data_IF_436740580706
#
_entry.id   IF_436740580706
#
_cell.length_a   1.000
_cell.length_b   1.000
_cell.length_c   1.000
_cell.angle_alpha   90.00
_cell.angle_beta   90.00
_cell.angle_gamma   90.00
#
_symmetry.space_group_name_H-M   'P 1'
#
loop_
_entity.id
_entity.type
_entity.pdbx_description
1 polymer ?
#
# COMPACT_ATOMS: atom_id res chain seq x y z
N UNK A 1 -7.28 -22.05 57.43
CA UNK A 1 -7.06 -22.65 55.83
C UNK A 1 -7.50 -21.50 55.31
N UNK A 2 -6.68 -20.51 54.85
CA UNK A 2 -6.77 -19.36 53.46
C UNK A 2 -7.33 -19.74 51.83
N UNK A 3 -8.02 -20.07 51.76
CA UNK A 3 -7.64 -20.10 49.93
C UNK A 3 -7.46 -18.69 49.44
N UNK A 4 -6.70 -18.98 48.95
CA UNK A 4 -6.08 -17.80 47.99
C UNK A 4 -6.81 -17.48 46.85
N UNK A 5 -7.28 -16.36 46.15
CA UNK A 5 -7.98 -16.28 45.07
C UNK A 5 -7.27 -16.18 44.28
N UNK A 6 -7.82 -16.07 42.55
CA UNK A 6 -7.11 -16.62 41.90
C UNK A 6 -7.41 -15.21 41.44
N UNK A 7 -5.57 -14.90 40.83
CA UNK A 7 -5.39 -13.45 40.22
C UNK A 7 -5.91 -13.14 39.12
N UNK A 8 -7.13 -12.81 39.04
CA UNK A 8 -7.42 -11.90 37.48
C UNK A 8 -6.73 -11.31 36.48
N UNK A 9 -6.33 -12.17 35.67
CA UNK A 9 -5.47 -11.32 35.04
C UNK A 9 -6.30 -10.61 33.95
N UNK A 10 -5.35 -9.65 33.88
CA UNK A 10 -6.47 -7.67 33.02
C UNK A 10 -6.44 -8.03 31.85
N UNK A 11 -8.25 -8.21 31.91
CA UNK A 11 -8.62 -7.89 30.00
C UNK A 11 -7.73 -6.98 28.87
N UNK A 12 -6.77 -6.47 29.23
CA UNK A 12 -6.24 -5.35 28.95
C UNK A 12 -5.04 -5.99 27.87
N UNK A 13 -4.40 -7.01 28.43
CA UNK A 13 -3.25 -7.79 27.80
C UNK A 13 -3.62 -8.42 26.93
N UNK A 14 -4.84 -9.05 26.71
CA UNK A 14 -5.00 -9.62 25.59
C UNK A 14 -5.14 -8.51 24.22
N UNK A 15 -5.82 -7.34 24.71
CA UNK A 15 -6.60 -6.46 23.60
C UNK A 15 -5.05 -6.17 22.85
N UNK A 16 -3.97 -5.58 23.83
CA UNK A 16 -2.95 -5.34 23.56
C UNK A 16 -2.04 -6.72 22.30
N UNK A 17 -2.39 -7.90 23.49
CA UNK A 17 -1.39 -8.88 22.14
C UNK A 17 -2.25 -8.93 20.71
N UNK A 18 -3.69 -8.70 20.55
CA UNK A 18 -4.45 -9.55 19.65
C UNK A 18 -4.36 -8.14 18.86
N UNK A 19 -4.90 -7.03 18.99
CA UNK A 19 -4.60 -5.89 17.91
C UNK A 19 -3.52 -5.32 17.77
N UNK A 20 -2.01 -5.39 18.81
CA UNK A 20 -0.77 -5.25 18.16
C UNK A 20 -0.32 -5.76 17.47
N UNK A 21 -0.29 -6.91 17.22
CA UNK A 21 0.48 -7.63 16.34
C UNK A 21 -0.23 -7.71 14.81
N UNK A 22 -1.07 -7.57 14.25
CA UNK A 22 -1.44 -7.18 13.30
C UNK A 22 -1.32 -5.86 13.04
N UNK A 23 -1.74 -4.35 13.44
CA UNK A 23 -1.69 -3.65 13.54
C UNK A 23 -0.21 -3.14 13.23
N UNK A 24 0.58 -3.44 14.24
CA UNK A 24 2.18 -3.23 14.17
C UNK A 24 2.95 -4.12 12.81
N UNK A 25 2.41 -4.76 12.07
CA UNK A 25 3.03 -5.21 10.91
C UNK A 25 2.98 -4.58 9.68
N UNK A 26 1.15 -4.03 10.09
CA UNK A 26 1.26 -3.26 8.68
C UNK A 26 1.23 -1.82 9.18
N UNK A 27 1.48 -1.10 10.29
CA UNK A 27 1.92 -0.01 10.42
C UNK A 27 3.93 -0.17 9.90
N UNK A 28 4.02 -1.27 10.82
CA UNK A 28 5.53 -1.35 9.96
C UNK A 28 5.60 -1.79 8.43
N UNK A 29 4.88 -1.90 7.94
CA UNK A 29 5.24 -1.49 6.45
C UNK A 29 4.89 -0.51 5.68
N UNK A 30 3.77 0.25 6.16
CA UNK A 30 3.63 1.69 5.75
C UNK A 30 4.68 2.59 6.10
N UNK A 31 5.17 2.43 7.89
CA UNK A 31 6.06 3.23 8.29
C UNK A 31 7.91 2.77 7.17
N UNK A 32 7.64 1.36 7.30
CA UNK A 32 9.19 1.06 6.13
C UNK A 32 9.17 2.13 5.19
N UNK A 33 7.36 1.92 4.67
CA UNK A 33 7.30 2.48 3.46
C UNK A 33 7.55 3.94 3.31
N UNK A 34 7.60 4.30 4.16
CA UNK A 34 6.91 5.70 4.29
C UNK A 34 8.15 7.40 5.11
N UNK A 35 9.23 6.10 5.89
CA UNK A 35 9.36 7.00 7.15
C UNK A 35 11.14 6.29 7.74
N UNK A 36 10.76 4.90 7.18
CA UNK A 36 12.06 4.66 8.56
C UNK A 36 13.17 4.14 7.12
N UNK A 37 14.20 4.98 6.66
CA UNK A 37 15.48 4.47 5.61
C UNK A 37 15.92 3.27 6.44
N UNK A 38 16.54 2.79 5.22
CA UNK A 38 17.23 1.41 4.88
C UNK A 38 17.83 0.81 5.88
N UNK A 39 18.25 1.84 7.50
CA UNK A 39 18.61 0.88 8.56
C UNK A 39 17.83 0.05 9.30
N UNK A 40 16.51 0.47 9.55
CA UNK A 40 15.45 -0.06 9.79
C UNK A 40 14.71 -1.62 9.48
N UNK A 41 15.31 -1.70 7.90
CA UNK A 41 14.85 -2.69 7.11
C UNK A 41 16.17 -3.53 6.61
N UNK A 42 17.85 -3.36 6.93
CA UNK A 42 18.89 -4.13 7.74
C UNK A 42 18.19 -5.14 8.63
N UNK A 43 17.53 -5.06 9.63
CA UNK A 43 17.15 -5.45 10.53
C UNK A 43 16.22 -6.79 10.73
N UNK A 44 15.26 -6.54 9.49
CA UNK A 44 14.33 -7.24 9.63
C UNK A 44 14.38 -8.67 8.44
N UNK A 45 15.11 -8.54 7.91
CA UNK A 45 15.83 -9.75 7.56
C UNK A 45 16.57 -10.14 6.33
N UNK A 46 16.97 -11.09 6.10
CA UNK A 46 18.13 -11.07 4.88
C UNK A 46 17.79 -10.77 3.35
N UNK A 47 16.30 -10.90 3.01
CA UNK A 47 15.67 -11.25 1.72
C UNK A 47 15.66 -9.39 0.97
N UNK A 48 15.83 -8.30 2.37
CA UNK A 48 15.58 -7.10 1.97
C UNK A 48 16.63 -6.58 1.80
N UNK A 49 18.00 -6.74 1.69
CA UNK A 49 19.51 -6.27 1.47
C UNK A 49 20.18 -6.37 0.51
N UNK A 50 19.35 -7.82 -0.21
CA UNK A 50 20.24 -8.03 -1.65
C UNK A 50 19.32 -7.50 -2.51
N UNK A 51 19.69 -6.94 -3.88
CA UNK A 51 19.45 -5.95 -4.44
C UNK A 51 18.62 -7.24 -5.80
N UNK A 52 19.38 -8.13 -5.85
CA UNK A 52 19.21 -9.17 -6.89
C UNK A 52 18.02 -9.74 -6.19
N UNK A 53 17.99 -10.20 -5.11
CA UNK A 53 17.05 -10.64 -4.60
C UNK A 53 15.32 -9.79 -4.15
N UNK A 54 15.72 -8.52 -4.36
CA UNK A 54 14.56 -8.19 -4.07
C UNK A 54 14.02 -7.79 -5.56
N UNK A 55 14.58 -7.62 -6.63
CA UNK A 55 14.15 -7.98 -7.81
C UNK A 55 13.64 -8.87 -8.24
N UNK A 56 14.07 -10.15 -8.06
CA UNK A 56 13.21 -11.98 -8.26
C UNK A 56 12.05 -11.60 -7.19
N UNK A 57 11.96 -11.34 -6.17
CA UNK A 57 10.79 -11.21 -5.13
C UNK A 57 9.63 -10.16 -5.70
N UNK A 58 9.95 -8.99 -6.30
CA UNK A 58 9.16 -8.17 -7.04
C UNK A 58 8.77 -8.89 -8.18
N UNK A 59 9.69 -9.75 -9.07
CA UNK A 59 8.83 -10.42 -10.35
C UNK A 59 7.92 -11.53 -9.80
N UNK A 60 8.24 -12.34 -9.08
CA UNK A 60 7.48 -13.00 -8.42
C UNK A 60 6.07 -12.45 -7.82
N UNK A 61 6.03 -11.65 -7.50
CA UNK A 61 5.04 -11.10 -6.98
C UNK A 61 3.83 -10.23 -7.94
N UNK A 62 4.77 -9.41 -9.11
CA UNK A 62 4.33 -8.58 -9.47
C UNK A 62 4.27 -9.37 -11.11
N UNK A 63 5.06 -10.73 -11.64
CA UNK A 63 5.41 -10.98 -13.24
C UNK A 63 6.02 -9.94 -13.90
N UNK A 64 5.65 -8.94 -13.73
CA UNK A 64 6.89 -7.69 -14.56
C UNK A 64 6.36 -6.43 -13.54
N UNK A 65 7.74 -5.70 -13.77
CA UNK A 65 8.11 -4.22 -13.49
C UNK A 65 7.79 -3.38 -14.59
N UNK A 66 6.75 -2.34 -14.27
CA UNK A 66 6.68 -1.23 -15.16
C UNK A 66 8.34 -0.82 -15.78
N UNK A 67 8.44 -0.33 -16.96
CA UNK A 67 9.19 0.42 -17.31
C UNK A 67 9.26 1.57 -16.46
N UNK A 68 10.53 1.95 -16.34
CA UNK A 68 11.30 3.42 -15.55
C UNK A 68 11.37 3.30 -14.06
N UNK A 69 10.51 2.08 -13.56
CA UNK A 69 10.65 1.93 -12.07
C UNK A 69 11.64 0.81 -11.80
N UNK A 70 12.40 1.15 -10.07
CA UNK A 70 13.25 0.28 -9.47
C UNK A 70 12.42 -0.22 -8.70
N UNK A 71 12.87 -1.42 -8.35
CA UNK A 71 12.54 -2.11 -6.97
C UNK A 71 13.70 -1.13 -5.69
N UNK A 72 12.59 -0.42 -4.69
CA UNK A 72 13.01 -0.37 -3.90
C UNK A 72 13.14 -1.26 -2.34
N UNK A 73 12.17 -1.86 -2.21
CA UNK A 73 11.63 -3.35 -1.21
C UNK A 73 11.31 -4.08 -1.87
N UNK A 74 11.71 -5.21 -1.66
CA UNK A 74 10.38 -6.07 -1.99
C UNK A 74 10.18 -7.41 -0.46
N UNK A 75 9.69 -7.66 0.30
CA UNK A 75 9.43 -8.96 1.01
C UNK A 75 8.27 -9.42 0.75
N UNK A 76 8.65 -11.07 1.00
CA UNK A 76 8.01 -12.25 0.89
C UNK A 76 8.12 -12.77 2.26
N UNK A 77 6.72 -12.72 3.19
CA UNK A 77 6.76 -13.62 4.09
C UNK A 77 5.49 -14.12 3.84
N UNK A 78 5.14 -15.53 5.00
CA UNK A 78 3.94 -16.85 4.42
C UNK A 78 2.78 -16.04 4.80
N UNK A 79 2.57 -14.71 5.10
CA UNK A 79 1.23 -14.50 5.34
C UNK A 79 0.91 -13.47 4.86
N UNK A 80 2.03 -12.39 4.45
CA UNK A 80 1.99 -11.19 3.38
C UNK A 80 2.96 -11.09 2.58
N UNK A 81 2.91 -10.13 1.45
CA UNK A 81 3.91 -10.09 0.75
C UNK A 81 4.04 -8.62 0.51
N UNK A 82 4.99 -7.59 0.30
CA UNK A 82 4.62 -6.73 -0.17
C UNK A 82 6.10 -6.12 -1.40
N UNK A 83 5.87 -5.59 -2.29
CA UNK A 83 6.80 -5.11 -3.08
C UNK A 83 6.41 -3.27 -3.19
N UNK A 84 7.61 -2.87 -3.41
CA UNK A 84 7.64 -1.06 -3.23
C UNK A 84 8.08 -0.74 -4.49
N UNK A 85 8.33 -0.20 -5.97
CA UNK A 85 8.58 0.22 -6.82
C UNK A 85 8.68 1.93 -6.74
N UNK A 86 9.90 2.68 -7.29
CA UNK A 86 9.69 4.25 -7.64
C UNK A 86 10.23 4.25 -8.71
N UNK A 87 9.80 5.35 -9.65
CA UNK A 87 10.35 5.88 -10.89
C UNK A 87 11.29 7.37 -10.42
N UNK A 88 11.50 7.47 -9.21
CA UNK A 88 12.34 8.20 -8.58
C UNK A 88 13.47 7.84 -8.56
N UNK A 89 14.87 9.01 -8.53
CA UNK A 89 15.87 8.86 -8.71
C UNK A 89 16.47 8.47 -7.22
N UNK A 90 16.97 7.20 -7.07
CA UNK A 90 17.41 6.51 -5.78
C UNK A 90 19.08 7.53 -5.12
N UNK A 91 18.79 7.67 -3.96
CA UNK A 91 19.87 8.54 -3.44
C UNK A 91 21.21 7.07 -3.33
N UNK A 92 22.11 7.40 -2.71
CA UNK A 92 23.08 6.16 -3.15
C UNK A 92 22.78 5.76 -1.24
N UNK A 93 22.41 6.47 -0.39
CA UNK A 93 22.03 5.63 0.99
C UNK A 93 20.97 5.11 0.89
N UNK A 94 19.86 4.71 0.28
CA UNK A 94 19.12 4.10 -0.71
C UNK A 94 17.52 4.40 -0.46
N UNK A 95 17.78 6.06 0.08
CA UNK A 95 16.49 7.03 -0.17
C UNK A 95 16.08 7.38 -1.57
N UNK A 96 14.76 7.95 -1.60
CA UNK A 96 14.69 8.35 -2.94
C UNK A 96 14.26 10.00 -2.96
N UNK A 97 14.81 11.07 -3.78
CA UNK A 97 14.27 12.01 -4.15
C UNK A 97 12.89 12.51 -4.14
N UNK A 98 12.54 13.35 -3.12
CA UNK A 98 10.95 13.82 -3.18
C UNK A 98 11.24 15.10 -3.80
N UNK A 99 10.07 14.61 -5.01
CA UNK A 99 10.07 15.61 -6.39
C UNK A 99 9.00 15.04 -7.40
N UNK A 100 9.03 15.38 -8.01
CA UNK A 100 8.32 14.33 -9.54
C UNK A 100 8.66 13.15 -9.31
N UNK A 101 7.12 12.51 -9.28
CA UNK A 101 7.32 11.08 -9.82
C UNK A 101 6.68 10.23 -8.83
N UNK A 102 6.70 8.78 -9.21
CA UNK A 102 5.29 8.15 -8.58
C UNK A 102 6.07 7.26 -7.69
N UNK A 103 5.54 6.68 -6.95
CA UNK A 103 6.00 5.43 -5.50
C UNK A 103 4.71 4.20 -5.66
N UNK A 104 4.64 3.11 -6.00
CA UNK A 104 3.98 2.12 -6.27
C UNK A 104 3.85 0.87 -4.98
N UNK A 105 3.46 0.74 -4.08
CA UNK A 105 3.39 -0.67 -2.71
C UNK A 105 2.45 -0.98 -2.88
N UNK A 106 2.60 -2.41 -3.30
CA UNK A 106 1.88 -3.42 -3.67
C UNK A 106 2.12 -4.33 -2.31
N UNK A 107 0.78 -4.68 -1.90
CA UNK A 107 0.13 -5.75 -0.97
C UNK A 107 -0.50 -6.84 -1.38
N UNK A 108 0.11 -7.85 -0.98
CA UNK A 108 -0.66 -9.40 -0.82
C UNK A 108 -0.88 -9.80 0.62
N UNK A 109 -2.27 -9.82 1.35
CA UNK A 109 -2.06 -10.12 2.47
C UNK A 109 -3.49 -11.42 2.53
N UNK A 110 -3.13 -12.51 3.89
CA UNK A 110 -4.41 -13.25 3.68
C UNK A 110 -5.91 -12.77 3.66
N UNK A 111 -6.56 -13.17 3.42
CA UNK A 111 -8.03 -12.50 3.65
C UNK A 111 -8.76 -13.22 5.15
N UNK A 112 -8.89 -11.42 5.60
CA UNK A 112 -9.66 -11.68 6.55
C UNK A 112 -10.92 -10.89 6.79
N UNK A 113 -12.10 -10.76 7.61
CA UNK A 113 -13.42 -10.01 8.00
C UNK A 113 -12.97 -8.29 7.62
N UNK A 114 -11.69 -8.02 8.23
CA UNK A 114 -11.34 -6.74 7.77
C UNK A 114 -10.87 -6.23 6.89
N UNK A 115 -10.27 -7.33 5.79
CA UNK A 115 -9.67 -7.17 5.03
C UNK A 115 -10.95 -7.32 3.87
N UNK A 116 -12.14 -7.89 4.23
CA UNK A 116 -13.26 -8.06 3.38
C UNK A 116 -13.72 -6.51 3.11
N UNK A 117 -13.75 -5.74 4.17
CA UNK A 117 -14.81 -4.30 4.27
C UNK A 117 -14.21 -3.67 3.45
N UNK A 118 -12.15 -3.10 3.10
CA UNK A 118 -11.80 -2.75 2.50
C UNK A 118 -11.81 -3.50 0.92
N UNK A 119 -11.88 -4.48 0.73
CA UNK A 119 -12.33 -5.19 -0.58
C UNK A 119 -13.57 -4.41 -1.07
N UNK A 120 -14.68 -4.65 0.08
CA UNK A 120 -16.04 -4.34 -0.16
C UNK A 120 -16.14 -2.74 -0.88
N UNK A 121 -14.95 -1.97 0.11
CA UNK A 121 -15.12 -0.50 -0.38
C UNK A 121 -14.34 0.14 -1.54
N UNK A 122 -13.49 -0.94 -1.87
CA UNK A 122 -12.60 -0.90 -3.34
C UNK A 122 -13.59 -1.11 -4.78
N UNK A 123 -14.52 -2.24 -4.30
CA UNK A 123 -15.61 -2.26 -4.96
C UNK A 123 -16.80 -1.50 -5.26
N UNK A 124 -16.43 -0.66 -4.61
CA UNK A 124 -18.51 0.43 -4.26
C UNK A 124 -19.46 -0.56 -3.43
N UNK A 125 -18.68 -1.31 -2.93
CA UNK A 125 -20.01 -2.60 -2.07
C UNK A 125 -20.20 -1.65 -0.93
N UNK A 126 -19.10 -0.63 -0.33
CA UNK A 126 -18.84 -0.38 0.99
C UNK A 126 -19.01 1.05 0.75
N UNK A 127 -19.56 2.08 1.44
CA UNK A 127 -19.19 3.56 1.12
C UNK A 127 -17.90 3.99 2.49
N UNK A 128 -18.16 3.31 3.93
CA UNK A 128 -16.98 3.28 4.90
C UNK A 128 -16.01 3.40 4.33
N UNK A 129 -15.12 4.73 4.10
CA UNK A 129 -13.73 4.41 3.32
C UNK A 129 -12.72 3.83 5.09
N UNK A 130 -13.28 4.03 6.26
CA UNK A 130 -12.31 3.66 7.25
C UNK A 130 -11.87 1.87 7.51
N UNK A 131 -12.67 1.27 6.49
CA UNK A 131 -12.45 0.18 6.34
C UNK A 131 -11.13 -0.23 6.13
N UNK A 132 -10.54 0.53 5.01
CA UNK A 132 -8.99 0.82 4.59
C UNK A 132 -8.46 1.10 5.26
N UNK A 133 -8.33 2.00 6.45
CA UNK A 133 -7.80 2.47 7.61
C UNK A 133 -6.73 0.92 8.54
N UNK A 134 -7.59 0.24 8.51
CA UNK A 134 -7.59 -1.21 9.39
C UNK A 134 -6.27 -1.92 8.64
N UNK A 135 -6.10 -1.30 6.89
CA UNK A 135 -5.18 -2.12 6.24
C UNK A 135 -4.18 -0.96 6.10
N UNK A 136 -3.58 0.23 6.83
CA UNK A 136 -2.56 1.18 6.95
C UNK A 136 -3.19 2.05 5.36
N UNK A 137 -4.29 1.61 4.99
CA UNK A 137 -4.26 3.11 4.06
C UNK A 137 -5.35 4.01 4.16
N UNK A 138 -5.06 5.31 4.29
CA UNK A 138 -5.73 6.36 4.64
C UNK A 138 -6.50 6.87 3.90
N UNK A 139 -7.63 6.78 3.58
CA UNK A 139 -8.59 7.75 2.89
C UNK A 139 -9.84 8.30 3.40
N UNK A 140 -10.03 9.29 3.58
CA UNK A 140 -10.80 10.09 3.82
C UNK A 140 -11.98 10.18 2.41
N UNK A 141 -13.74 9.86 3.08
CA UNK A 141 -14.32 10.13 2.09
C UNK A 141 -14.95 11.20 1.19
N UNK A 142 -14.02 12.42 1.92
CA UNK A 142 -14.13 13.84 1.29
C UNK A 142 -13.67 14.17 0.42
N UNK A 143 -12.33 13.30 0.62
CA UNK A 143 -10.92 13.45 -0.37
C UNK A 143 -10.91 12.41 -1.80
N UNK A 144 -11.77 11.87 -1.61
CA UNK A 144 -12.33 10.77 -3.31
C UNK A 144 -12.35 12.01 -3.87
N UNK A 145 -11.30 11.67 -4.79
CA UNK A 145 -11.34 12.27 -6.48
C UNK A 145 -12.01 11.71 -7.37
N UNK A 146 -11.51 10.26 -7.52
CA UNK A 146 -12.36 9.48 -8.73
C UNK A 146 -12.36 7.94 -7.81
N UNK A 147 -13.11 7.35 -8.26
CA UNK A 147 -13.66 5.71 -8.28
C UNK A 147 -14.01 4.78 -9.49
N UNK A 148 -13.60 4.10 -9.92
CA UNK A 148 -13.72 3.34 -10.94
C UNK A 148 -13.15 1.58 -11.24
N UNK A 149 -13.59 0.84 -12.15
CA UNK A 149 -13.36 -0.51 -12.40
C UNK A 149 -12.72 -0.38 -13.74
N UNK A 150 -11.53 -1.25 -13.99
CA UNK A 150 -11.09 -1.63 -15.49
C UNK A 150 -10.74 -2.63 -15.55
N UNK A 151 -10.82 -3.10 -16.97
CA UNK A 151 -10.44 -4.47 -17.52
C UNK A 151 -9.29 -4.05 -18.33
N UNK A 152 -8.35 -4.66 -17.80
CA UNK A 152 -6.98 -4.94 -18.85
C UNK A 152 -6.77 -6.14 -19.21
N UNK A 153 -6.52 -6.30 -20.52
CA UNK A 153 -6.51 -7.95 -20.59
C UNK A 153 -6.99 -8.85 -20.16
N UNK A 154 -8.51 -8.79 -19.97
CA UNK A 154 -9.19 -9.53 -19.14
C UNK A 154 -8.87 -9.52 -17.80
N UNK A 155 -7.82 -9.37 -16.85
CA UNK A 155 -7.71 -8.67 -15.75
C UNK A 155 -8.89 -7.78 -15.24
N UNK A 156 -9.27 -7.59 -13.86
CA UNK A 156 -9.97 -6.62 -13.21
C UNK A 156 -9.60 -6.13 -12.66
N UNK A 157 -9.44 -4.65 -12.62
CA UNK A 157 -9.11 -4.10 -11.29
C UNK A 157 -10.25 -2.76 -10.62
N UNK A 158 -10.40 -2.91 -9.57
CA UNK A 158 -11.06 -1.43 -9.20
C UNK A 158 -9.99 -0.37 -8.64
N UNK A 159 -10.89 0.38 -8.49
CA UNK A 159 -10.02 1.83 -7.83
C UNK A 159 -10.19 2.89 -7.23
N UNK A 160 -9.59 3.77 -6.52
CA UNK A 160 -10.27 4.85 -5.48
C UNK A 160 -9.37 5.37 -5.54
N UNK A 161 -9.29 6.51 -6.18
CA UNK A 161 -8.10 7.90 -6.18
C UNK A 161 -8.66 8.38 -5.06
N UNK A 162 -7.44 9.41 -3.93
CA UNK A 162 -7.89 10.06 -3.00
C UNK A 162 -6.93 10.87 -2.90
N UNK A 163 -6.68 12.26 -2.29
CA UNK A 163 -6.38 13.38 -1.83
C UNK A 163 -5.75 12.37 -0.53
N UNK A 164 -4.18 12.99 -0.15
CA UNK A 164 -4.00 12.57 1.34
C UNK A 164 -2.65 12.99 1.78
N UNK A 165 -1.76 12.64 2.47
CA UNK A 165 -0.62 13.09 2.66
C UNK A 165 0.41 12.27 2.81
N UNK A 166 1.92 12.60 1.48
CA UNK A 166 2.64 11.82 1.91
C UNK A 166 3.90 12.49 2.72
N UNK A 167 3.83 11.35 3.55
CA UNK A 167 5.38 10.94 4.35
C UNK A 167 7.03 11.39 3.72
N UNK A 168 7.31 12.75 4.33
CA UNK A 168 8.69 13.02 3.50
C UNK A 168 9.65 13.00 4.73
N UNK A 169 10.87 11.98 4.30
CA UNK A 169 11.61 11.62 5.12
C UNK A 169 12.30 12.41 6.23
N UNK A 170 12.04 13.46 6.92
CA UNK A 170 12.53 14.34 7.83
C UNK A 170 11.55 15.51 7.88
N UNK A 171 10.96 15.34 7.08
CA UNK A 171 10.16 16.98 6.22
C UNK A 171 8.80 16.93 6.94
N UNK A 172 8.38 17.96 6.52
CA UNK A 172 6.62 18.13 6.86
C UNK A 172 6.29 16.89 5.82
N UNK A 173 5.06 16.51 6.17
CA UNK A 173 4.00 15.51 5.18
C UNK A 173 3.74 16.68 3.96
N UNK A 174 4.01 16.60 2.67
CA UNK A 174 3.39 16.79 1.86
C UNK A 174 1.39 16.60 1.36
N UNK A 175 1.06 17.31 0.28
CA UNK A 175 -0.23 16.63 -0.12
C UNK A 175 0.17 16.16 -1.40
N UNK A 176 -0.63 14.94 -1.34
CA UNK A 176 -0.43 13.77 -2.05
C UNK A 176 -1.68 13.41 -2.59
N UNK A 177 -1.65 12.81 -4.18
CA UNK A 177 -2.58 12.12 -4.94
C UNK A 177 -2.24 10.47 -4.93
N UNK A 178 -3.26 9.35 -4.02
CA UNK A 178 -2.68 8.81 -3.94
C UNK A 178 -4.23 7.59 -4.96
N UNK A 179 -3.68 6.41 -4.92
CA UNK A 179 -4.91 5.73 -6.09
C UNK A 179 -4.31 3.86 -5.72
N UNK A 180 -5.55 3.98 -4.38
CA UNK A 180 -5.61 2.32 -4.05
C UNK A 180 -6.32 1.32 -4.73
N UNK A 181 -6.05 0.57 -5.29
CA UNK A 181 -6.17 -0.19 -6.40
C UNK A 181 -6.05 -1.62 -6.33
N UNK A 182 -7.45 -1.95 -6.23
CA UNK A 182 -7.73 -4.06 -5.96
C UNK A 182 -7.00 -4.50 -7.06
N UNK A 183 -6.52 -5.26 -7.01
CA UNK A 183 -6.27 -6.94 -8.02
C UNK A 183 -7.20 -7.78 -7.90
N UNK A 184 -8.09 -8.25 -8.69
CA UNK A 184 -9.67 -8.59 -8.53
C UNK A 184 -8.85 -10.53 -9.03
N UNK A 185 -8.59 -11.19 -8.01
CA UNK A 185 -7.84 -12.04 -8.34
C UNK A 185 -8.16 -13.20 -7.66
N UNK A 186 -8.24 -14.20 -8.30
CA UNK A 186 -8.63 -15.75 -7.67
C UNK A 186 -8.63 -16.10 -6.47
N UNK A 187 -9.16 -16.67 -5.14
CA UNK A 187 -8.70 -16.98 -4.04
C UNK A 187 -9.09 -15.85 -2.66
N UNK A 188 -8.27 -16.47 -1.84
CA UNK A 188 -8.99 -15.81 -0.95
C UNK A 188 -8.01 -14.54 -0.17
N UNK A 189 -7.33 -14.15 -0.68
CA UNK A 189 -5.88 -13.34 -0.59
C UNK A 189 -6.57 -11.87 -0.82
N UNK A 190 -6.25 -10.74 0.01
CA UNK A 190 -6.61 -9.57 -0.64
C UNK A 190 -5.07 -9.00 -1.48
N UNK A 191 -4.88 -8.18 -2.37
CA UNK A 191 -4.20 -8.12 -3.43
C UNK A 191 -4.45 -6.71 -3.91
N UNK A 192 -3.76 -5.64 -3.30
CA UNK A 192 -4.33 -4.10 -3.30
C UNK A 192 -2.58 -3.54 -3.30
N UNK A 193 -2.62 -2.51 -4.81
CA UNK A 193 -1.66 -1.59 -4.85
C UNK A 193 -1.84 -0.01 -4.25
N UNK A 194 -1.00 0.53 -3.87
CA UNK A 194 -1.05 2.07 -3.96
C UNK A 194 -0.15 2.52 -4.66
N UNK A 195 -0.65 3.68 -5.38
CA UNK A 195 0.25 4.02 -6.30
C UNK A 195 -0.06 5.83 -6.25
N UNK A 196 0.74 6.60 -6.19
CA UNK A 196 1.28 7.61 -5.30
C UNK A 196 2.12 8.55 -6.05
N UNK A 197 1.71 10.08 -6.25
CA UNK A 197 2.63 11.09 -6.45
C UNK A 197 1.88 12.29 -5.43
N UNK A 198 2.85 13.54 -5.85
CA UNK A 198 2.66 14.57 -5.22
C UNK A 198 1.69 15.40 -6.04
N UNK A 199 0.45 15.59 -4.87
CA UNK A 199 -0.99 16.25 -5.67
C UNK A 199 -0.25 17.65 -6.46
N UNK A 200 -0.78 17.42 -7.61
CA UNK A 200 -0.12 18.40 -8.72
C UNK A 200 -0.81 19.86 -8.19
N UNK A 201 -1.88 19.90 -7.53
CA UNK A 201 -2.85 21.16 -7.43
C UNK A 201 -3.82 21.56 -6.17
N UNK A 202 -2.83 21.10 -4.68
CA UNK A 202 -2.89 21.21 -3.41
C UNK A 202 -3.85 22.30 -2.72
N UNK A 203 -4.11 23.33 -3.50
CA UNK A 203 -4.74 24.70 -3.30
C UNK A 203 -6.13 24.73 -4.21
N UNK A 204 -6.70 23.78 -5.03
CA UNK A 204 -7.83 23.41 -5.83
C UNK A 204 -8.60 22.70 -5.16
N UNK A 205 -10.07 23.07 -4.94
CA UNK A 205 -10.77 21.49 -4.41
C UNK A 205 -10.78 20.13 -4.90
N UNK A 206 -10.85 19.07 -4.60
CA UNK A 206 -10.85 17.90 -5.34
C UNK A 206 -11.75 18.00 -6.54
N UNK A 207 -12.58 18.47 -6.74
CA UNK A 207 -13.63 18.42 -7.85
C UNK A 207 -13.38 19.80 -8.96
N UNK A 208 -12.29 20.27 -8.57
CA UNK A 208 -11.31 21.27 -9.90
C UNK A 208 -10.02 20.64 -10.04
N UNK A 209 -9.53 19.59 -9.62
CA UNK A 209 -8.31 18.92 -10.10
C UNK A 209 -8.38 17.84 -11.36
N UNK A 210 -7.55 19.04 -12.23
CA UNK A 210 -7.19 18.15 -13.21
C UNK A 210 -6.66 16.66 -12.97
N UNK A 211 -7.20 15.48 -13.50
CA UNK A 211 -6.87 14.28 -13.30
C UNK A 211 -5.67 13.83 -14.23
N UNK A 212 -5.79 14.27 -15.82
CA UNK A 212 -4.80 14.24 -16.93
C UNK A 212 -3.46 14.78 -16.59
N UNK A 213 -2.88 13.29 -16.64
CA UNK A 213 -1.73 12.84 -16.39
C UNK A 213 -1.04 12.09 -15.25
N UNK A 214 -2.10 12.13 -14.28
CA UNK A 214 -1.80 11.96 -12.88
C UNK A 214 -1.97 10.28 -12.42
N UNK A 215 -1.39 9.76 -10.91
CA UNK A 215 -1.81 8.36 -10.30
C UNK A 215 -3.58 7.97 -10.84
N UNK A 216 -4.77 9.41 -11.18
CA UNK A 216 -5.62 9.36 -11.03
C UNK A 216 -6.46 8.81 -12.44
N UNK A 217 -5.46 9.22 -13.66
CA UNK A 217 -5.50 9.34 -15.05
C UNK A 217 -6.18 7.71 -15.48
N UNK A 218 -7.23 7.41 -15.72
CA UNK A 218 -7.63 5.53 -16.17
C UNK A 218 -5.97 5.57 -17.53
N UNK A 219 -5.96 6.48 -18.31
CA UNK A 219 -4.69 5.86 -19.17
C UNK A 219 -4.00 5.72 -19.00
N UNK A 220 -3.14 6.72 -17.96
CA UNK A 220 -2.30 6.40 -16.88
C UNK A 220 -1.96 5.57 -16.19
N UNK A 221 -3.16 4.55 -15.30
CA UNK A 221 -3.23 3.41 -14.79
C UNK A 221 -2.93 2.53 -15.72
N UNK A 222 -4.40 2.30 -17.24
CA UNK A 222 -4.13 1.11 -18.02
C UNK A 222 -2.44 1.11 -18.22
N UNK A 223 -2.16 2.12 -18.40
CA UNK A 223 -0.46 1.76 -19.56
C UNK A 223 0.46 1.40 -17.86
N UNK A 224 0.31 1.89 -17.05
CA UNK A 224 0.95 1.05 -15.70
C UNK A 224 0.88 -0.05 -15.42
N UNK A 225 -0.42 -0.59 -15.20
CA UNK A 225 -1.26 -1.54 -14.58
C UNK A 225 -0.80 -2.89 -15.92
N UNK A 226 -0.47 -2.48 -16.96
CA UNK A 226 -0.61 -3.75 -17.95
C UNK A 226 0.51 -4.51 -18.18
N UNK A 227 1.37 -4.23 -17.94
CA UNK A 227 2.58 -5.24 -17.71
C UNK A 227 2.40 -6.24 -16.93
N UNK A 228 1.73 -5.54 -15.65
CA UNK A 228 1.62 -6.38 -14.34
C UNK A 228 0.83 -7.45 -14.29
N UNK A 229 1.24 -8.39 -13.47
CA UNK A 229 0.62 -9.79 -13.76
C UNK A 229 0.11 -10.03 -11.99
N UNK A 230 0.34 -9.77 -10.88
CA UNK A 230 0.09 -10.47 -10.05
C UNK A 230 -1.01 -11.15 -9.52
N UNK A 231 -1.71 -11.79 -10.10
CA UNK A 231 -2.72 -12.75 -10.02
C UNK A 231 -2.07 -14.22 -9.99
N UNK A 232 -0.84 -14.36 -11.23
CA UNK A 232 0.02 -15.06 -11.09
C UNK A 232 -0.55 -16.16 -12.65
N UNK A 233 -0.03 -17.28 -12.96
CA UNK A 233 -0.74 -17.87 -14.02
C UNK A 233 -1.75 -18.69 -13.60
#
# INVERSE_FOLDING_TARGET
METASPKQRSPWLYVLLGCGGLAGLICLGSMIVLGLGVKAVKDVGSGVTDPAERQKNALEQLGTIPEGYTVVASLNMYFAQTTILTDREMLPDGGFVLGDGHTFSYFRIMANENNKKGKDFLLGKESDPRSLQQNGINIEAKDIVKRGQLTIDGRKFAYVASRGQLDTRGGAPEAGLNNAILFECPGDQLQVGVWSQLDPAPEKSAEELDLAGTVADEAQLVKFLKPMNPCGK
#
